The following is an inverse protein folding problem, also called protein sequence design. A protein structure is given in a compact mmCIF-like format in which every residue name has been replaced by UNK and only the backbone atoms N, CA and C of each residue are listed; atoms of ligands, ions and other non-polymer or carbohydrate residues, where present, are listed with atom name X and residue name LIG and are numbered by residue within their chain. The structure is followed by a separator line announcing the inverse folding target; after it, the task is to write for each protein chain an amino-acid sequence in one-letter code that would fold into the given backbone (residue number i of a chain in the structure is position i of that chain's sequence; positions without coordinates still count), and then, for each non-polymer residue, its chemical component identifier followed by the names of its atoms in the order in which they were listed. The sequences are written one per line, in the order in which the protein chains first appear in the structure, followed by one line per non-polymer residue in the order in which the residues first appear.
data_IF_331609325605
#
_entry.id   IF_331609325605
#
_cell.length_a   1.000
_cell.length_b   1.000
_cell.length_c   1.000
_cell.angle_alpha   90.00
_cell.angle_beta   90.00
_cell.angle_gamma   90.00
#
_symmetry.space_group_name_H-M   'P 1'
#
loop_
_entity.id
_entity.type
_entity.pdbx_description
1 polymer ?
#
# COMPACT_ATOMS: atom_id res chain seq x y z
N UNK A 1 -19.04 -15.32 0.17
CA UNK A 1 -18.09 -14.54 -0.29
C UNK A 1 -17.61 -14.18 -1.97
N UNK A 2 -18.12 -13.73 -2.92
CA UNK A 2 -17.48 -13.62 -4.00
C UNK A 2 -16.14 -12.73 -4.19
N UNK A 3 -15.02 -13.42 -3.91
CA UNK A 3 -13.51 -13.13 -4.25
C UNK A 3 -13.83 -12.16 -5.61
N UNK A 4 -13.27 -10.38 -5.39
CA UNK A 4 -12.93 -9.60 -6.63
C UNK A 4 -12.02 -10.21 -7.59
N UNK A 5 -12.69 -10.64 -8.56
CA UNK A 5 -11.86 -11.52 -9.35
C UNK A 5 -10.88 -10.45 -10.52
N UNK A 6 -9.51 -11.17 -10.08
CA UNK A 6 -8.32 -10.47 -11.24
C UNK A 6 -8.99 -11.71 -12.84
N UNK A 7 -9.55 -11.36 -13.04
CA UNK A 7 -10.46 -11.79 -14.50
C UNK A 7 -9.91 -10.34 -15.38
N UNK A 8 -8.82 -10.58 -16.25
CA UNK A 8 -8.77 -10.13 -17.29
C UNK A 8 -9.62 -10.09 -18.55
N UNK A 9 -10.68 -9.59 -18.57
CA UNK A 9 -11.61 -9.08 -19.77
C UNK A 9 -10.69 -8.86 -20.58
N UNK A 10 -9.89 -9.51 -21.93
CA UNK A 10 -9.44 -8.84 -22.92
C UNK A 10 -10.42 -7.99 -23.49
N UNK A 11 -10.22 -6.76 -23.82
CA UNK A 11 -11.36 -6.03 -24.05
C UNK A 11 -10.43 -5.98 -26.01
N UNK A 12 -11.14 -6.26 -27.09
CA UNK A 12 -11.31 -6.44 -28.25
C UNK A 12 -10.36 -5.49 -28.51
N UNK A 13 -9.26 -6.29 -29.69
CA UNK A 13 -8.23 -5.71 -30.53
C UNK A 13 -8.17 -4.22 -30.81
N UNK A 14 -7.39 -3.22 -29.58
CA UNK A 14 -6.72 -2.43 -29.62
C UNK A 14 -5.12 -2.64 -29.71
N UNK A 15 -3.89 -2.56 -30.50
CA UNK A 15 -2.62 -2.28 -29.75
C UNK A 15 -2.48 -1.80 -29.04
N UNK A 16 -2.53 -2.10 -27.44
CA UNK A 16 -1.80 -0.92 -26.70
C UNK A 16 -0.41 -0.71 -26.56
N UNK A 17 0.03 0.48 -25.90
CA UNK A 17 0.82 0.70 -25.46
C UNK A 17 1.38 0.29 -24.58
N UNK A 18 0.88 -1.14 -23.90
CA UNK A 18 1.64 -1.30 -22.60
C UNK A 18 1.49 -0.08 -21.85
N UNK A 19 1.28 0.92 -21.70
CA UNK A 19 1.27 2.14 -21.06
C UNK A 19 -0.54 2.49 -20.44
N UNK A 20 -0.62 3.35 -19.28
CA UNK A 20 -2.08 3.46 -18.56
C UNK A 20 -2.16 5.01 -18.92
N UNK A 21 -3.45 5.35 -19.97
CA UNK A 21 -3.47 6.60 -20.03
C UNK A 21 -4.27 6.89 -18.92
N UNK A 22 -4.29 8.01 -17.83
CA UNK A 22 -4.79 8.32 -16.88
C UNK A 22 -6.13 9.00 -17.22
N UNK A 23 -7.75 8.69 -16.58
CA UNK A 23 -8.49 9.92 -16.74
C UNK A 23 -8.09 11.08 -15.79
N UNK A 24 -9.13 12.07 -15.90
CA UNK A 24 -8.46 13.14 -15.46
C UNK A 24 -9.21 13.47 -14.17
N UNK A 25 -8.19 13.81 -13.56
CA UNK A 25 -8.37 13.54 -12.11
C UNK A 25 -8.38 14.83 -11.52
N UNK A 26 -9.14 15.78 -9.89
CA UNK A 26 -8.60 16.31 -9.46
C UNK A 26 -7.42 16.98 -8.19
N UNK A 27 -7.05 15.23 -7.62
CA UNK A 27 -6.12 15.53 -7.06
C UNK A 27 -4.53 16.46 -6.78
N UNK A 28 -3.89 16.18 -7.59
CA UNK A 28 -3.23 17.48 -8.50
C UNK A 28 -3.50 18.91 -7.88
N UNK A 29 -4.18 19.22 -8.50
CA UNK A 29 -5.02 20.81 -8.22
C UNK A 29 -5.28 21.33 -6.76
N UNK A 30 -6.17 20.27 -5.96
CA UNK A 30 -6.14 20.21 -4.67
C UNK A 30 -5.30 20.04 -3.40
N UNK A 31 -4.45 18.99 -3.89
CA UNK A 31 -2.90 18.77 -3.07
C UNK A 31 -2.25 19.93 -3.18
N UNK A 32 -2.28 20.48 -4.42
CA UNK A 32 -1.35 21.90 -5.18
C UNK A 32 -1.44 23.07 -4.01
N UNK A 33 -3.06 23.58 -3.95
CA UNK A 33 -3.89 24.53 -3.57
C UNK A 33 -3.40 24.37 -2.22
N UNK A 34 -3.51 23.18 -1.25
CA UNK A 34 -3.48 22.48 0.08
C UNK A 34 -1.64 23.03 0.29
N UNK A 35 -0.52 22.11 -0.33
CA UNK A 35 0.39 22.66 -0.01
C UNK A 35 0.68 24.28 0.18
N UNK A 36 0.38 24.87 -0.85
CA UNK A 36 0.35 26.53 -0.54
C UNK A 36 -0.22 27.19 0.59
N UNK A 37 -1.64 26.54 0.73
CA UNK A 37 -2.26 27.25 1.64
C UNK A 37 -1.34 26.77 2.91
N UNK A 38 -1.02 25.55 2.71
CA UNK A 38 -0.12 25.41 4.64
C UNK A 38 1.39 26.11 4.37
N UNK A 39 1.93 26.63 3.05
CA UNK A 39 3.30 27.33 3.90
C UNK A 39 2.56 28.90 3.73
N UNK A 40 1.85 29.47 3.11
CA UNK A 40 0.94 30.67 3.58
C UNK A 40 0.90 30.66 5.03
N UNK A 41 0.05 29.61 5.52
CA UNK A 41 -0.21 29.60 6.78
C UNK A 41 0.77 29.17 8.02
N UNK A 42 2.18 28.84 7.63
CA UNK A 42 3.34 28.71 8.45
C UNK A 42 4.00 30.23 8.35
N UNK A 43 4.23 30.79 7.39
CA UNK A 43 4.35 31.66 7.23
C UNK A 43 3.62 33.52 8.18
N UNK A 44 2.33 33.02 7.61
CA UNK A 44 1.29 33.70 8.72
C UNK A 44 1.20 33.53 10.74
N UNK A 45 1.59 32.66 10.91
CA UNK A 45 1.69 31.59 12.39
C UNK A 45 3.11 32.46 12.94
N UNK A 46 4.26 32.26 12.52
CA UNK A 46 5.18 32.88 12.94
C UNK A 46 5.37 34.41 12.57
N UNK A 47 4.94 35.04 11.89
CA UNK A 47 4.83 36.82 11.36
C UNK A 47 3.44 37.41 11.87
N UNK A 48 2.52 36.81 12.20
CA UNK A 48 1.12 37.63 12.48
C UNK A 48 0.95 37.62 13.78
N UNK A 49 0.02 38.54 14.47
CA UNK A 49 0.05 39.03 15.94
C UNK A 49 -1.34 38.36 16.20
N UNK A 50 -2.09 37.86 15.40
CA UNK A 50 -3.00 36.81 15.37
C UNK A 50 -3.15 35.73 14.90
N UNK A 51 -2.82 35.07 15.68
CA UNK A 51 -2.44 33.45 15.02
C UNK A 51 -3.69 32.14 14.68
N UNK A 52 -5.16 32.88 15.48
CA UNK A 52 -6.01 32.23 15.39
C UNK A 52 -6.41 31.87 13.95
N UNK A 53 -6.34 32.76 13.17
CA UNK A 53 -6.65 32.43 11.69
C UNK A 53 -5.73 31.29 10.87
N UNK A 54 -4.11 32.36 11.08
CA UNK A 54 -3.27 31.35 10.52
C UNK A 54 -3.45 29.55 11.02
N UNK A 55 -3.59 29.39 12.32
CA UNK A 55 -4.29 28.06 12.94
C UNK A 55 -4.84 27.06 12.19
N UNK A 56 -6.16 28.36 12.00
CA UNK A 56 -7.02 27.20 11.76
C UNK A 56 -6.92 26.99 10.15
N UNK A 57 -6.44 27.66 9.38
CA UNK A 57 -6.15 27.74 7.84
C UNK A 57 -5.23 26.69 7.48
N UNK A 58 -3.90 26.24 9.06
CA UNK A 58 -3.19 25.84 9.04
C UNK A 58 -4.00 23.70 8.92
N UNK A 59 -4.75 23.89 9.87
CA UNK A 59 -5.52 22.75 10.21
C UNK A 59 -6.74 22.43 9.23
N UNK A 60 -7.15 23.42 8.35
CA UNK A 60 -7.89 23.20 7.31
C UNK A 60 -7.27 22.72 5.99
N UNK A 61 -5.70 23.21 6.01
CA UNK A 61 -4.78 22.53 5.08
C UNK A 61 -4.16 21.28 5.29
N UNK A 62 -3.79 20.91 6.35
CA UNK A 62 -3.33 19.82 6.64
C UNK A 62 -4.64 18.69 6.37
N UNK A 63 -5.75 18.94 7.38
CA UNK A 63 -7.17 17.90 7.17
C UNK A 63 -7.11 17.40 5.44
N UNK A 64 -7.11 18.72 4.79
CA UNK A 64 -6.96 18.70 2.85
C UNK A 64 -6.43 17.65 2.60
N UNK A 65 -5.15 18.08 2.75
CA UNK A 65 -3.90 17.02 2.49
C UNK A 65 -4.21 15.37 2.66
N UNK A 66 -4.88 15.38 4.09
CA UNK A 66 -4.97 14.25 4.63
C UNK A 66 -5.88 13.09 3.66
N UNK A 67 -6.92 14.24 3.67
CA UNK A 67 -8.14 13.23 2.79
C UNK A 67 -7.77 13.26 1.37
N UNK A 68 -6.88 14.36 0.47
CA UNK A 68 -6.89 14.15 -0.62
C UNK A 68 -5.54 12.57 -0.50
N UNK A 69 -4.42 12.92 0.15
CA UNK A 69 -4.03 11.63 -0.05
C UNK A 69 -4.85 9.82 0.37
N UNK A 70 -5.68 10.24 1.26
CA UNK A 70 -6.69 8.85 1.22
C UNK A 70 -7.36 8.87 0.16
N UNK A 71 -7.65 9.54 -1.16
CA UNK A 71 -8.83 9.83 -2.03
C UNK A 71 -8.34 9.14 -2.99
N UNK A 72 -7.05 10.00 -3.25
CA UNK A 72 -6.28 9.35 -4.68
C UNK A 72 -5.46 8.00 -4.27
N UNK A 73 -4.93 7.78 -3.74
CA UNK A 73 -4.51 6.00 -3.34
C UNK A 73 -5.77 5.45 -3.61
N UNK A 74 -6.54 5.47 -3.04
CA UNK A 74 -7.72 4.89 -2.83
C UNK A 74 -8.68 5.04 -5.16
N UNK A 75 -8.61 5.94 -5.46
CA UNK A 75 -8.59 5.41 -7.01
C UNK A 75 -7.21 5.06 -7.52
N UNK A 76 -6.11 5.44 -6.93
CA UNK A 76 -4.84 3.86 -7.54
C UNK A 76 -5.19 2.76 -7.14
N UNK A 77 -5.88 2.23 -6.11
CA UNK A 77 -6.14 1.00 -5.65
C UNK A 77 -7.52 0.22 -6.90
N UNK A 78 -8.26 1.28 -6.99
CA UNK A 78 -9.57 1.36 -8.24
C UNK A 78 -8.65 1.19 -9.47
N UNK A 79 -8.02 1.53 -10.09
CA UNK A 79 -7.39 1.32 -11.32
C UNK A 79 -6.54 0.12 -11.67
N UNK A 80 -5.84 0.00 -10.68
CA UNK A 80 -4.84 -1.07 -10.25
C UNK A 80 -6.03 -2.28 -9.99
N UNK A 81 -6.71 -2.67 -9.11
CA UNK A 81 -7.34 -3.97 -8.84
C UNK A 81 -8.61 -3.85 -9.43
N UNK A 82 -9.22 -3.13 -9.82
CA UNK A 82 -10.69 -3.58 -10.11
C UNK A 82 -10.90 -3.14 -11.51
N UNK A 83 -9.80 -2.20 -12.37
CA UNK A 83 -10.42 -2.25 -13.46
C UNK A 83 -8.79 -2.64 -14.17
N UNK A 84 -8.07 -3.27 -14.00
CA UNK A 84 -7.12 -4.04 -13.95
C UNK A 84 -5.66 -2.88 -15.12
N UNK A 85 -5.63 -1.85 -15.18
CA UNK A 85 -5.43 -0.86 -15.69
C UNK A 85 -3.32 -0.86 -15.64
N UNK A 86 -3.04 -1.73 -14.54
CA UNK A 86 -1.43 -1.53 -14.10
C UNK A 86 -1.01 -2.90 -14.60
N UNK A 87 -0.48 -2.88 -15.96
CA UNK A 87 0.61 -3.68 -16.86
C UNK A 87 1.62 -3.96 -16.22
N UNK A 88 2.50 -4.87 -17.27
CA UNK A 88 3.71 -5.28 -16.15
C UNK A 88 4.41 -4.35 -16.47
N UNK A 89 4.14 -3.26 -17.75
CA UNK A 89 5.31 -2.24 -18.26
C UNK A 89 5.11 -0.70 -17.39
N UNK A 90 3.35 -0.76 -16.47
CA UNK A 90 3.36 0.18 -15.79
C UNK A 90 3.85 -0.07 -14.31
N UNK A 91 3.91 -1.34 -14.10
CA UNK A 91 4.37 -2.10 -12.61
C UNK A 91 5.81 -1.75 -12.65
N UNK A 92 6.57 -2.00 -13.70
CA UNK A 92 8.11 -1.70 -13.93
C UNK A 92 8.76 0.00 -13.49
N UNK A 93 7.15 1.05 -14.20
CA UNK A 93 8.05 2.26 -14.15
C UNK A 93 6.86 2.46 -12.65
N UNK A 94 6.75 1.99 -12.27
CA UNK A 94 5.98 2.34 -10.84
C UNK A 94 7.57 1.73 -9.64
N UNK A 95 7.33 0.43 -9.94
CA UNK A 95 8.93 0.37 -8.93
C UNK A 95 9.94 0.87 -9.24
N UNK A 96 10.53 1.34 -10.59
CA UNK A 96 11.63 2.73 -11.10
C UNK A 96 11.47 3.78 -9.89
N UNK A 97 9.60 4.41 -10.01
CA UNK A 97 9.55 5.61 -9.18
C UNK A 97 9.88 5.13 -7.82
N UNK A 98 9.39 4.31 -7.27
CA UNK A 98 9.43 4.20 -5.83
C UNK A 98 11.09 4.46 -5.82
N UNK A 99 11.86 3.18 -6.40
CA UNK A 99 13.12 3.56 -6.25
C UNK A 99 13.91 4.85 -6.28
N UNK A 100 13.34 5.32 -6.98
CA UNK A 100 14.04 7.12 -7.06
C UNK A 100 13.19 8.34 -5.46
N UNK A 101 12.41 7.90 -5.47
CA UNK A 101 11.49 8.17 -4.24
C UNK A 101 12.56 8.31 -3.21
N UNK A 102 12.83 6.28 -2.76
CA UNK A 102 13.56 6.17 -2.17
C UNK A 102 14.86 6.97 -1.57
N UNK A 103 15.21 6.77 -2.72
CA UNK A 103 16.86 7.13 -2.84
C UNK A 103 16.82 8.93 -2.84
N UNK A 104 16.05 9.41 -3.15
CA UNK A 104 15.62 11.00 -3.01
C UNK A 104 15.55 11.25 -1.28
N UNK A 105 15.11 10.36 -0.52
CA UNK A 105 14.64 10.12 0.36
C UNK A 105 15.89 10.02 1.40
N UNK A 106 16.94 9.06 0.81
CA UNK A 106 18.24 8.79 1.04
C UNK A 106 19.18 10.11 1.16
N UNK A 107 18.94 10.62 -0.01
CA UNK A 107 19.71 11.95 0.02
C UNK A 107 19.41 13.37 0.86
N UNK A 108 18.19 13.04 1.07
CA UNK A 108 17.48 14.08 2.28
C UNK A 108 18.19 13.85 3.81
N UNK A 109 18.48 12.71 4.03
CA UNK A 109 19.02 12.02 5.09
C UNK A 109 20.19 12.72 4.96
N UNK A 110 20.93 12.17 3.88
CA UNK A 110 22.41 12.82 3.66
C UNK A 110 22.63 14.31 4.28
N UNK A 111 21.55 15.05 3.50
CA UNK A 111 21.93 16.64 3.97
C UNK A 111 21.84 17.05 5.78
N UNK A 112 20.91 16.13 6.90
CA UNK A 112 21.12 16.69 8.17
C UNK A 112 22.16 15.13 8.47
N UNK A 113 22.88 14.23 8.14
CA UNK A 113 23.83 14.05 8.88
C UNK A 113 25.43 14.78 8.24
N UNK A 114 24.93 15.16 6.88
CA UNK A 114 26.09 16.25 6.94
C UNK A 114 26.31 17.40 7.65
N UNK A 115 24.89 18.17 8.02
CA UNK A 115 24.82 19.24 8.74
C UNK A 115 25.10 18.64 10.73
N UNK A 116 25.10 17.63 10.70
CA UNK A 116 25.50 16.65 12.08
C UNK A 116 27.09 16.84 12.34
N UNK A 117 27.57 16.08 11.08
CA UNK A 117 29.22 16.21 11.35
C UNK A 117 29.52 17.75 11.11
N UNK A 118 29.33 18.48 10.67
CA UNK A 118 29.75 19.86 10.50
C UNK A 118 29.84 20.46 11.58
N UNK A 119 28.79 20.24 12.45
CA UNK A 119 28.58 20.75 14.10
C UNK A 119 29.60 20.08 15.07
N UNK A 120 29.59 18.78 14.52
CA UNK A 120 29.93 18.03 15.64
C UNK A 120 31.49 17.73 15.52
N UNK A 121 31.92 17.91 14.32
CA UNK A 121 33.77 17.81 14.13
C UNK A 121 34.22 18.93 13.78
N UNK A 122 33.48 19.63 12.87
CA UNK A 122 34.02 21.18 12.49
C UNK A 122 34.32 21.94 12.83
N UNK A 123 34.73 23.20 12.02
CA UNK A 123 34.80 24.48 13.23
C UNK A 123 33.89 24.79 14.23
N UNK A 124 32.87 24.72 14.31
CA UNK A 124 31.84 25.07 15.10
C UNK A 124 32.28 24.27 16.48
N UNK A 125 32.23 23.23 16.64
CA UNK A 125 32.69 22.50 17.48
C UNK A 125 33.94 22.78 18.56
N UNK A 126 35.03 22.89 17.37
CA UNK A 126 36.37 23.00 17.92
C UNK A 126 36.60 24.87 18.16
N UNK A 127 36.03 25.57 17.46
CA UNK A 127 36.24 27.47 18.59
C UNK A 127 35.09 27.82 18.96
N UNK A 128 33.59 27.18 19.16
CA UNK A 128 32.52 28.11 19.89
C UNK A 128 32.28 27.11 21.12
N UNK A 129 32.25 25.37 20.58
CA UNK A 129 31.47 24.45 21.70
C UNK A 129 32.35 23.89 22.54
N UNK A 130 34.03 23.75 21.87
CA UNK A 130 34.41 23.22 23.00
C UNK A 130 34.73 21.47 23.13
N UNK A 131 33.44 20.96 22.93
CA UNK A 131 33.38 19.66 23.11
C UNK A 131 32.17 19.50 23.03
N UNK A 132 32.13 17.82 22.39
CA UNK A 132 31.02 17.29 22.17
C UNK A 132 30.39 16.23 22.63
N UNK A 133 28.73 16.25 23.21
CA UNK A 133 28.16 16.69 23.53
C UNK A 133 28.72 18.54 24.08
N UNK A 134 27.69 19.40 23.53
CA UNK A 134 28.43 20.50 24.23
C UNK A 134 28.12 20.42 26.24
N UNK A 135 28.73 21.63 26.90
CA UNK A 135 28.97 22.02 28.13
C UNK A 135 26.91 21.97 28.73
N UNK A 136 27.13 21.83 29.47
CA UNK A 136 24.84 21.72 29.80
C UNK A 136 24.20 20.48 29.38
N UNK A 137 24.81 19.95 27.74
CA UNK A 137 24.05 18.93 27.44
C UNK A 137 23.96 17.34 27.97
N UNK A 138 22.69 16.98 28.74
CA UNK A 138 23.44 15.58 29.20
C UNK A 138 22.59 14.53 28.34
N UNK A 139 23.83 14.09 27.22
CA UNK A 139 22.90 12.95 26.13
C UNK A 139 22.36 12.23 26.89
N UNK A 140 21.21 11.42 25.77
CA UNK A 140 20.70 9.94 26.06
C UNK A 140 21.52 9.00 26.09
N UNK A 141 21.09 7.88 27.12
CA UNK A 141 22.17 6.60 27.28
C UNK A 141 21.25 5.84 26.23
N UNK A 142 23.06 5.54 25.00
CA UNK A 142 22.61 4.53 23.92
C UNK A 142 21.70 3.23 24.66
N UNK A 143 22.41 2.90 25.33
CA UNK A 143 21.40 1.22 26.30
C UNK A 143 20.62 1.07 26.55
N UNK A 144 19.86 2.00 26.51
CA UNK A 144 17.98 2.05 27.24
C UNK A 144 17.09 1.90 26.34
N UNK A 145 16.25 3.14 25.79
CA UNK A 145 15.42 3.14 25.32
C UNK A 145 15.85 3.19 24.03
N UNK A 146 17.23 3.98 23.26
CA UNK A 146 17.57 3.94 22.07
C UNK A 146 17.94 2.35 21.52
N UNK A 147 18.16 1.35 22.49
CA UNK A 147 18.94 0.07 21.63
C UNK A 147 17.29 -0.74 22.39
N UNK A 148 16.52 -0.91 22.69
CA UNK A 148 15.47 -1.35 22.81
C UNK A 148 14.21 -1.14 21.79
N UNK A 149 14.20 0.66 21.20
CA UNK A 149 14.00 0.93 19.75
C UNK A 149 15.02 -0.04 18.36
N UNK A 150 16.11 -0.12 19.01
CA UNK A 150 16.78 -0.60 17.40
C UNK A 150 16.23 -2.27 17.77
N UNK A 151 16.10 -3.09 18.33
CA UNK A 151 15.76 -4.42 18.47
C UNK A 151 14.80 -4.46 18.30
N UNK A 152 13.11 -3.74 18.57
CA UNK A 152 12.41 -3.50 17.99
C UNK A 152 11.96 -3.24 16.19
N UNK A 153 12.55 -2.26 16.20
CA UNK A 153 12.51 -1.93 14.81
C UNK A 153 13.43 -3.18 13.77
N UNK A 154 14.63 -3.35 14.16
CA UNK A 154 14.99 -4.27 13.19
C UNK A 154 13.89 -6.13 13.36
N UNK A 155 13.93 -6.42 14.44
CA UNK A 155 13.06 -7.22 14.78
C UNK A 155 11.34 -7.15 13.46
N UNK A 156 10.99 -5.83 13.62
CA UNK A 156 9.65 -5.78 12.62
C UNK A 156 10.09 -5.96 11.11
N UNK A 157 11.79 -5.33 10.62
CA UNK A 157 12.12 -5.84 9.60
C UNK A 157 12.15 -7.38 8.82
N UNK A 158 12.68 -7.82 10.14
CA UNK A 158 12.34 -9.53 10.07
C UNK A 158 10.98 -9.91 9.68
N UNK A 159 10.12 -9.90 10.28
CA UNK A 159 8.89 -9.60 10.53
C UNK A 159 8.17 -9.40 9.50
N UNK A 160 8.53 -8.40 8.46
CA UNK A 160 8.34 -7.95 7.14
C UNK A 160 8.25 -8.29 6.32
N UNK A 161 9.50 -9.05 6.15
CA UNK A 161 10.17 -9.95 5.32
C UNK A 161 9.07 -11.55 5.43
N UNK A 162 8.96 -11.57 6.62
CA UNK A 162 8.57 -13.46 6.63
C UNK A 162 7.21 -12.86 6.13
N UNK A 163 6.31 -11.47 6.37
CA UNK A 163 5.11 -11.53 5.38
C UNK A 163 5.20 -11.24 4.34
N UNK A 164 6.15 -10.78 3.18
CA UNK A 164 6.40 -10.63 2.26
C UNK A 164 6.91 -11.66 1.17
N UNK A 165 7.57 -13.02 2.03
CA UNK A 165 7.72 -14.49 1.93
C UNK A 165 5.99 -15.24 1.36
N UNK A 166 5.47 -14.62 2.36
CA UNK A 166 4.02 -15.56 2.95
C UNK A 166 3.41 -15.29 1.81
N UNK A 167 3.23 -14.26 1.31
CA UNK A 167 2.41 -13.69 0.42
C UNK A 167 2.51 -13.79 -1.24
N UNK A 168 3.97 -14.03 -1.22
CA UNK A 168 4.29 -14.73 -2.55
C UNK A 168 4.05 -16.07 -2.37
N UNK A 169 4.10 -16.60 -1.63
CA UNK A 169 3.48 -18.05 -1.51
C UNK A 169 1.89 -18.18 -1.99
N UNK A 170 1.14 -17.62 -0.86
CA UNK A 170 0.00 -17.14 -0.94
C UNK A 170 -0.41 -16.84 -2.61
N UNK A 171 0.43 -15.98 -3.49
CA UNK A 171 -0.17 -15.61 -5.37
C UNK A 171 0.07 -16.69 -5.64
N UNK A 172 1.41 -17.93 -5.55
CA UNK A 172 1.25 -18.88 -6.51
C UNK A 172 0.69 -20.11 -6.12
N UNK A 173 -0.68 -19.70 -5.27
CA UNK A 173 -0.94 -21.23 -5.10
C UNK A 173 -2.74 -20.84 -6.03
N UNK A 174 -3.26 -21.94 -6.34
CA UNK A 174 -4.00 -21.80 -7.55
C UNK A 174 -5.39 -21.97 -6.72
N UNK A 175 -5.71 -20.68 -5.57
CA UNK A 175 -6.81 -20.44 -4.97
C UNK A 175 -7.84 -19.92 -5.38
N UNK A 176 -7.11 -19.35 -6.85
CA UNK A 176 -8.12 -18.61 -7.57
C UNK A 176 -8.61 -18.83 -8.93
N UNK A 177 -8.14 -19.97 -9.44
CA UNK A 177 -8.45 -20.91 -10.71
C UNK A 177 -9.21 -21.64 -10.43
N UNK A 178 -9.43 -22.29 -9.10
CA UNK A 178 -10.55 -23.59 -9.03
C UNK A 178 -11.75 -23.27 -9.25
N UNK A 179 -12.36 -21.87 -8.26
CA UNK A 179 -13.47 -21.45 -8.13
C UNK A 179 -14.39 -21.58 -9.99
N UNK A 180 -13.81 -21.17 -10.73
CA UNK A 180 -14.65 -21.08 -11.95
C UNK A 180 -14.76 -22.52 -12.54
N UNK A 181 -14.18 -23.31 -12.36
CA UNK A 181 -13.93 -24.53 -12.83
C UNK A 181 -15.35 -25.21 -12.11
N UNK A 182 -15.26 -24.98 -11.09
CA UNK A 182 -16.46 -25.75 -10.02
C UNK A 182 -17.96 -24.55 -10.03
N UNK A 183 -17.87 -23.50 -10.66
CA UNK A 183 -18.94 -22.61 -10.31
C UNK A 183 -19.63 -22.93 -11.92
N UNK A 184 -19.19 -24.33 -12.80
CA UNK A 184 -20.28 -24.16 -14.09
C UNK A 184 -21.15 -25.73 -14.05
N UNK A 185 -21.41 -26.12 -12.69
CA UNK A 185 -21.62 -27.35 -11.90
C UNK A 185 -22.99 -26.77 -11.03
N UNK A 186 -22.82 -25.63 -10.79
CA UNK A 186 -24.17 -25.49 -9.25
C UNK A 186 -24.71 -24.38 -10.13
N UNK A 187 -25.83 -24.88 -11.13
CA UNK A 187 -27.25 -24.34 -11.21
C UNK A 187 -27.84 -24.48 -10.31
N UNK A 188 -27.94 -23.44 -9.26
CA UNK A 188 -29.24 -23.34 -8.86
C UNK A 188 -29.77 -21.61 -7.72
N UNK A 189 -30.47 -20.91 -8.38
CA UNK A 189 -30.96 -19.25 -7.70
C UNK A 189 -30.52 -18.15 -7.72
N UNK A 190 -30.64 -17.45 -8.44
CA UNK A 190 -30.11 -16.11 -8.62
C UNK A 190 -31.00 -15.49 -7.43
N UNK A 191 -31.71 -15.46 -6.93
CA UNK A 191 -32.77 -14.47 -6.24
C UNK A 191 -32.00 -13.52 -4.91
N UNK A 192 -31.00 -14.48 -3.92
CA UNK A 192 -30.39 -14.61 -3.39
C UNK A 192 -29.22 -13.00 -3.16
N UNK A 193 -29.04 -13.31 -4.49
CA UNK A 193 -27.50 -12.17 -4.77
C UNK A 193 -27.45 -10.59 -4.61
N UNK A 194 -29.18 -9.99 -4.85
CA UNK A 194 -29.37 -8.48 -4.65
C UNK A 194 -29.41 -7.78 -3.28
N UNK A 195 -29.45 -9.07 -2.11
CA UNK A 195 -30.26 -8.52 -0.75
C UNK A 195 -28.55 -8.23 0.25
N UNK A 196 -27.95 -8.67 -0.48
CA UNK A 196 -26.38 -8.35 0.71
C UNK A 196 -25.18 -7.48 -0.05
N UNK A 197 -25.89 -6.85 -0.87
CA UNK A 197 -24.83 -5.23 -1.54
C UNK A 197 -25.29 -4.19 -0.85
N UNK A 198 -26.43 -4.04 0.01
CA UNK A 198 -27.30 -3.07 0.68
C UNK A 198 -26.53 -2.70 1.97
N UNK A 199 -25.92 -3.40 2.56
CA UNK A 199 -25.58 -3.20 4.38
C UNK A 199 -24.27 -2.81 4.59
N UNK A 200 -23.30 -1.67 3.59
CA UNK A 200 -22.28 -1.31 4.47
C UNK A 200 -22.71 0.57 4.39
N UNK A 201 -23.95 0.59 4.85
CA UNK A 201 -25.10 2.15 5.16
C UNK A 201 -24.18 2.58 6.12
N UNK A 202 -23.08 3.02 6.51
CA UNK A 202 -22.20 4.25 7.53
C UNK A 202 -21.68 5.43 7.27
N UNK A 203 -20.47 5.38 5.89
CA UNK A 203 -19.67 5.72 5.36
C UNK A 203 -20.50 6.33 3.69
N UNK A 204 -21.53 5.76 3.20
CA UNK A 204 -21.81 6.49 2.13
C UNK A 204 -23.30 7.12 2.29
N UNK A 205 -23.68 7.75 3.35
CA UNK A 205 -24.66 8.71 3.79
C UNK A 205 -24.27 9.48 4.07
N UNK A 206 -22.93 9.93 4.33
CA UNK A 206 -22.30 11.20 4.22
C UNK A 206 -21.75 11.93 2.98
N UNK A 207 -21.21 10.76 2.61
CA UNK A 207 -20.92 11.38 0.89
C UNK A 207 -22.27 11.21 -0.15
N UNK A 208 -23.68 11.02 0.50
CA UNK A 208 -24.59 11.01 -0.61
C UNK A 208 -25.45 12.14 -0.65
N UNK A 209 -25.42 13.21 0.42
CA UNK A 209 -25.72 15.01 0.55
C UNK A 209 -25.37 15.51 0.02
N UNK A 210 -24.03 15.83 -0.64
CA UNK A 210 -23.47 16.43 -1.72
C UNK A 210 -23.42 16.29 -2.81
N UNK A 211 -23.76 15.31 -3.27
CA UNK A 211 -23.88 14.79 -4.86
C UNK A 211 -25.39 14.98 -5.54
N UNK A 212 -26.27 15.23 -4.57
CA UNK A 212 -27.43 15.72 -5.05
C UNK A 212 -27.75 16.94 -5.47
N UNK A 213 -26.73 17.21 -6.64
CA UNK A 213 -27.06 18.85 -6.39
C UNK A 213 -26.90 19.06 -7.86
N UNK A 214 -26.20 18.57 -8.76
CA UNK A 214 -24.96 18.28 -10.15
C UNK A 214 -25.47 17.88 -11.06
N UNK A 215 -26.57 16.68 -11.37
CA UNK A 215 -26.96 16.32 -12.58
C UNK A 215 -28.33 16.01 -12.68
N UNK A 216 -28.82 16.82 -13.48
CA UNK A 216 -29.91 16.91 -14.01
C UNK A 216 -30.07 17.18 -14.94
N UNK A 217 -29.88 16.16 -16.22
CA UNK A 217 -30.68 16.22 -17.50
C UNK A 217 -30.24 14.97 -18.55
N UNK A 218 -30.60 14.22 -18.31
CA UNK A 218 -31.27 13.19 -19.66
C UNK A 218 -31.93 13.23 -20.90
N UNK A 219 -31.39 14.05 -22.15
CA UNK A 219 -32.05 13.90 -23.33
C UNK A 219 -31.00 13.24 -24.04
N UNK A 220 -31.28 12.51 -25.30
CA UNK A 220 -30.42 11.63 -26.16
C UNK A 220 -29.63 10.37 -25.88
N UNK A 221 -30.66 9.52 -26.47
CA UNK A 221 -30.21 8.52 -27.78
C UNK A 221 -31.38 7.44 -28.18
N UNK A 222 -32.28 7.58 -28.81
CA UNK A 222 -33.06 6.69 -29.93
C UNK A 222 -32.23 5.89 -30.26
N UNK A 223 -32.98 4.54 -30.67
CA UNK A 223 -33.02 3.48 -31.17
C UNK A 223 -31.74 3.82 -32.71
N UNK A 224 -31.19 2.57 -32.83
CA UNK A 224 -31.14 2.20 -34.24
C UNK A 224 -31.14 -0.11 -33.99
N UNK A 225 -32.10 -0.26 -34.70
CA UNK A 225 -31.89 -1.54 -35.35
C UNK A 225 -31.24 -2.03 -36.32
N UNK A 226 -30.43 -3.15 -36.24
CA UNK A 226 -29.60 -3.65 -37.83
C UNK A 226 -30.20 -5.31 -37.77
N UNK A 227 -30.33 -5.39 -38.83
CA UNK A 227 -31.16 -6.12 -39.74
C UNK A 227 -29.89 -7.65 -39.68
N UNK A 228 -30.86 -8.57 -39.81
CA UNK A 228 -30.74 -9.93 -39.85
C UNK A 228 -30.29 -10.15 -41.16
N UNK A 229 -28.96 -11.05 -41.42
CA UNK A 229 -28.45 -11.80 -42.43
C UNK A 229 -28.35 -13.29 -42.48
N UNK A 230 -28.51 -13.81 -43.19
CA UNK A 230 -28.41 -15.48 -43.18
C UNK A 230 -27.04 -15.66 -43.67
N UNK A 231 -26.64 -17.14 -43.32
CA UNK A 231 -25.70 -17.87 -43.87
C UNK A 231 -26.08 -19.08 -42.89
N UNK A 232 -26.57 -20.22 -43.98
CA UNK A 232 -26.21 -21.26 -44.36
C UNK A 232 -26.62 -22.43 -43.41
N UNK A 233 -27.50 -22.91 -43.84
CA UNK A 233 -27.73 -24.14 -42.95
C UNK A 233 -27.02 -25.66 -43.32
N UNK A 234 -26.36 -25.59 -44.39
CA UNK A 234 -26.36 -27.00 -44.35
C UNK A 234 -24.85 -27.77 -44.09
N UNK A 235 -23.47 -26.97 -43.04
CA UNK A 235 -22.81 -27.31 -42.50
C UNK A 235 -22.58 -27.58 -41.20
N UNK A 236 -23.57 -27.24 -40.72
CA UNK A 236 -24.68 -28.07 -39.12
C UNK A 236 -24.68 -29.59 -38.93
N UNK A 237 -24.84 -30.48 -39.75
CA UNK A 237 -25.39 -31.79 -39.42
C UNK A 237 -24.07 -32.64 -39.90
N UNK A 238 -22.94 -32.21 -40.51
CA UNK A 238 -22.01 -33.24 -40.16
C UNK A 238 -20.60 -32.72 -39.22
N UNK A 239 -20.68 -32.48 -38.54
CA UNK A 239 -19.91 -32.59 -36.78
C UNK A 239 -20.92 -33.18 -35.87
N UNK A 240 -21.95 -33.43 -36.04
CA UNK A 240 -22.81 -33.91 -35.11
C UNK A 240 -22.97 -35.97 -34.96
N UNK A 241 -22.62 -36.07 -36.13
CA UNK A 241 -22.15 -37.29 -36.42
C UNK A 241 -21.05 -37.94 -35.98
N UNK A 242 -19.84 -36.97 -36.24
CA UNK A 242 -18.85 -37.77 -35.69
C UNK A 242 -18.60 -37.34 -33.96
N UNK A 243 -19.21 -36.60 -33.12
CA UNK A 243 -19.09 -36.48 -31.32
C UNK A 243 -20.24 -37.80 -30.77
N UNK A 244 -21.04 -38.40 -31.08
CA UNK A 244 -21.63 -39.06 -30.56
C UNK A 244 -20.69 -40.65 -31.05
N UNK A 245 -19.78 -40.67 -32.13
CA UNK A 245 -19.06 -42.59 -31.79
C UNK A 245 -17.57 -42.03 -30.50
N UNK A 246 -17.33 -40.87 -30.45
CA UNK A 246 -16.05 -40.98 -29.02
C UNK A 246 -16.79 -41.07 -27.69
N UNK A 247 -18.21 -41.14 -28.04
CA UNK A 247 -18.88 -41.24 -26.40
C UNK A 247 -18.64 -42.71 -25.73
N UNK A 248 -18.53 -43.54 -26.80
CA UNK A 248 -19.30 -45.06 -26.57
C UNK A 248 -17.88 -45.57 -25.92
N UNK A 249 -16.72 -45.12 -26.38
CA UNK A 249 -15.19 -45.53 -26.12
C UNK A 249 -14.77 -45.10 -24.53
N UNK A 250 -15.44 -44.37 -24.08
CA UNK A 250 -15.46 -43.45 -22.79
C UNK A 250 -15.59 -44.79 -21.37
N UNK A 251 -16.67 -45.51 -21.51
CA UNK A 251 -17.06 -46.26 -20.10
C UNK A 251 -16.41 -47.10 -20.35
N UNK A 252 -15.23 -47.88 -20.78
CA UNK A 252 -14.42 -48.70 -20.47
C UNK A 252 -12.87 -47.76 -20.09
N UNK A 253 -13.08 -46.70 -20.29
CA UNK A 253 -12.07 -45.73 -20.06
C UNK A 253 -12.19 -45.20 -18.42
N UNK A 254 -13.67 -45.27 -18.22
CA UNK A 254 -13.28 -44.67 -16.80
C UNK A 254 -13.74 -45.92 -15.69
N UNK A 255 -13.30 -46.86 -15.90
CA UNK A 255 -13.16 -47.82 -14.56
C UNK A 255 -11.64 -48.03 -13.97
N UNK A 256 -10.69 -47.01 -14.41
CA UNK A 256 -8.94 -46.78 -14.70
C UNK A 256 -9.11 -45.59 -14.07
N UNK A 257 -9.56 -44.57 -13.91
CA UNK A 257 -9.23 -43.13 -13.78
C UNK A 257 -9.76 -42.24 -12.40
N UNK A 258 -10.41 -43.55 -12.01
CA UNK A 258 -11.41 -42.71 -10.42
C UNK A 258 -9.92 -42.73 -9.40
N UNK A 259 -8.76 -43.61 -9.77
CA UNK A 259 -8.00 -43.34 -8.47
C UNK A 259 -6.58 -42.17 -8.59
N UNK A 260 -7.04 -41.75 -10.06
CA UNK A 260 -5.80 -40.61 -10.43
C UNK A 260 -7.04 -39.44 -9.98
N UNK A 261 -8.01 -39.32 -10.08
CA UNK A 261 -8.79 -38.00 -10.05
C UNK A 261 -9.16 -37.41 -8.65
N UNK A 262 -9.03 -38.45 -7.74
CA UNK A 262 -8.67 -38.96 -6.18
C UNK A 262 -7.49 -38.10 -5.83
N UNK A 263 -6.08 -37.89 -6.50
CA UNK A 263 -4.88 -37.65 -6.15
C UNK A 263 -4.34 -36.04 -6.98
N UNK A 264 -5.22 -36.08 -7.46
CA UNK A 264 -5.89 -34.76 -8.60
C UNK A 264 -6.26 -33.66 -7.48
N UNK A 265 -7.08 -34.51 -6.88
CA UNK A 265 -8.43 -33.79 -5.63
C UNK A 265 -7.70 -33.28 -4.38
N UNK A 266 -6.86 -34.54 -4.04
CA UNK A 266 -6.09 -33.99 -2.66
C UNK A 266 -5.08 -33.36 -2.73
N UNK A 267 -4.30 -33.03 -4.15
CA UNK A 267 -3.45 -31.97 -4.52
C UNK A 267 -3.37 -30.97 -4.50
N UNK A 268 -4.71 -30.55 -5.32
CA UNK A 268 -5.47 -28.87 -5.42
C UNK A 268 -5.84 -28.63 -4.48
N UNK A 269 -6.61 -29.56 -3.54
CA UNK A 269 -7.39 -29.20 -1.92
C UNK A 269 -5.64 -28.52 -0.88
N UNK A 270 -4.63 -29.68 -1.01
CA UNK A 270 -3.36 -29.32 -0.30
C UNK A 270 -2.74 -27.76 -0.56
N UNK A 271 -3.25 -27.58 -2.00
CA UNK A 271 -2.18 -26.18 -2.51
C UNK A 271 -2.76 -25.38 -2.11
N UNK A 272 -4.37 -24.97 -2.17
CA UNK A 272 -5.30 -24.26 -1.67
C UNK A 272 -5.11 -24.03 -0.14
N UNK A 273 -4.97 -25.25 0.51
CA UNK A 273 -5.19 -24.87 2.22
C UNK A 273 -3.51 -24.10 2.28
N UNK A 274 -2.44 -24.80 1.67
CA UNK A 274 -1.34 -23.96 1.92
C UNK A 274 -1.27 -22.62 1.25
N UNK A 275 -1.82 -22.04 0.63
CA UNK A 275 -1.80 -20.73 -0.08
C UNK A 275 -2.63 -20.09 1.59
N UNK A 276 -4.20 -20.14 1.44
CA UNK A 276 -4.62 -19.74 2.47
C UNK A 276 -3.86 -20.21 4.04
N UNK A 277 -3.46 -20.71 4.36
CA UNK A 277 -2.08 -20.81 5.78
C UNK A 277 -1.36 -19.82 5.33
N UNK A 278 -0.92 -19.36 4.10
CA UNK A 278 0.85 -18.26 4.05
C UNK A 278 -0.02 -17.34 4.17
N UNK A 279 -1.22 -16.95 3.74
CA UNK A 279 -2.16 -15.63 3.86
C UNK A 279 -2.77 -15.30 5.58
N UNK A 280 -2.96 -16.26 6.01
CA UNK A 280 -2.66 -15.93 7.71
C UNK A 280 -1.52 -15.25 7.91
N UNK A 281 -0.64 -16.30 7.91
CA UNK A 281 1.01 -16.11 8.07
C UNK A 281 1.30 -14.48 7.71
N UNK A 282 1.26 -13.92 6.88
CA UNK A 282 1.66 -12.89 6.28
C UNK A 282 0.38 -11.87 6.93
N UNK A 283 -0.66 -12.00 6.95
CA UNK A 283 -1.43 -10.86 7.72
C UNK A 283 -0.78 -11.32 9.41
N UNK A 284 -0.76 -12.15 10.26
CA UNK A 284 -0.37 -12.15 11.66
C UNK A 284 1.30 -11.15 11.60
N UNK A 285 2.03 -11.72 10.78
CA UNK A 285 3.15 -11.06 10.77
C UNK A 285 3.39 -9.02 10.17
N UNK A 286 2.57 -9.03 9.47
CA UNK A 286 1.95 -7.78 9.01
C UNK A 286 1.56 -6.74 10.74
N UNK A 287 0.93 -7.47 11.15
CA UNK A 287 -0.06 -7.12 12.17
C UNK A 287 1.00 -6.79 13.42
N UNK A 288 2.39 -8.07 13.76
CA UNK A 288 2.90 -7.58 14.73
C UNK A 288 4.19 -6.68 14.05
N UNK A 289 4.66 -6.17 13.07
CA UNK A 289 5.03 -5.18 12.23
C UNK A 289 4.99 -3.75 12.82
N UNK A 290 3.29 -3.63 12.38
CA UNK A 290 2.41 -2.41 12.46
C UNK A 290 2.52 -2.16 14.27
N UNK A 291 2.50 -2.92 14.98
CA UNK A 291 2.28 -3.24 16.50
C UNK A 291 3.31 -2.76 16.70
N UNK A 292 5.00 -3.34 16.44
CA UNK A 292 6.11 -2.97 16.89
C UNK A 292 6.77 -1.57 16.44
N UNK A 293 6.17 -1.24 15.34
CA UNK A 293 5.90 0.18 14.98
C UNK A 293 5.54 1.35 15.43
N UNK A 294 4.13 0.86 16.05
CA UNK A 294 3.57 1.86 17.32
C UNK A 294 4.35 1.63 18.03
N UNK A 295 4.52 0.90 18.57
CA UNK A 295 5.70 0.57 20.16
C UNK A 295 6.48 2.14 20.20
N UNK A 296 7.84 1.39 19.03
CA UNK A 296 9.01 2.40 18.60
C UNK A 296 8.46 3.99 18.76
N UNK A 297 7.12 4.33 17.52
CA UNK A 297 6.74 5.54 18.10
C UNK A 297 6.72 6.06 19.30
N UNK A 298 5.72 5.17 20.15
CA UNK A 298 5.58 5.06 21.46
C UNK A 298 6.74 5.85 22.17
N UNK A 299 7.83 4.70 22.11
CA UNK A 299 8.96 4.73 22.84
C UNK A 299 10.21 6.49 22.45
N UNK A 300 9.80 6.51 21.33
CA UNK A 300 10.47 7.80 20.73
C UNK A 300 9.64 8.98 21.31
N UNK A 301 7.98 9.03 21.55
CA UNK A 301 7.69 10.08 21.96
C UNK A 301 7.93 10.12 23.79
N UNK A 302 8.41 9.19 24.21
CA UNK A 302 8.64 9.03 26.06
C UNK A 302 9.79 9.83 25.75
N UNK A 303 10.45 8.82 25.31
CA UNK A 303 11.91 9.51 25.46
C UNK A 303 12.21 11.23 24.95
N UNK A 304 11.34 11.54 23.97
CA UNK A 304 11.47 12.82 23.66
C UNK A 304 10.60 13.67 24.92
N UNK A 305 9.66 13.66 25.51
CA UNK A 305 8.77 13.85 26.91
C UNK A 305 10.06 14.10 27.84
N UNK A 306 10.84 13.42 27.97
CA UNK A 306 11.76 13.13 29.32
C UNK A 306 12.99 13.43 28.73
N UNK A 307 13.23 14.06 28.04
CA UNK A 307 14.58 14.38 27.53
C UNK A 307 15.08 15.33 28.41
N UNK A 308 16.05 15.55 29.10
CA UNK A 308 17.02 17.24 29.54
C UNK A 308 17.39 18.11 28.93
N UNK A 309 17.00 17.49 27.46
CA UNK A 309 16.94 18.75 26.58
C UNK A 309 16.18 18.79 25.57
N UNK A 310 15.85 20.54 25.24
CA UNK A 310 15.20 20.62 23.87
C UNK A 310 15.57 20.68 22.83
N UNK A 311 14.75 21.16 21.63
CA UNK A 311 15.09 21.79 20.22
C UNK A 311 15.94 23.16 20.25
N UNK A 312 15.49 23.83 21.08
CA UNK A 312 16.11 25.07 21.19
C UNK A 312 16.89 25.33 22.09
N UNK A 313 17.55 24.52 23.08
CA UNK A 313 18.87 24.53 24.01
C UNK A 313 20.38 24.74 23.91
N UNK A 314 20.46 23.96 22.19
CA UNK A 314 21.33 24.30 21.41
C UNK A 314 21.56 23.44 19.84
N UNK A 315 23.20 23.68 19.46
CA UNK A 315 22.98 23.04 17.94
C UNK A 315 22.84 21.46 17.83
N UNK A 316 23.22 20.65 19.23
CA UNK A 316 22.69 19.23 19.45
C UNK A 316 21.48 19.22 19.74
N UNK A 317 20.89 19.56 20.29
CA UNK A 317 18.86 19.62 20.49
C UNK A 317 18.43 20.15 19.27
N UNK A 318 19.11 21.22 18.34
CA UNK A 318 18.10 21.43 17.08
C UNK A 318 18.73 20.21 16.25
N UNK A 319 19.80 19.64 16.11
CA UNK A 319 20.12 18.62 15.15
C UNK A 319 19.37 17.32 15.42
N UNK A 320 19.62 16.63 16.69
CA UNK A 320 18.96 15.78 17.16
C UNK A 320 17.40 16.06 16.89
N UNK A 321 16.56 16.62 17.49
CA UNK A 321 15.26 16.79 17.11
C UNK A 321 15.14 16.82 15.85
N UNK A 322 15.86 17.46 14.55
CA UNK A 322 15.30 17.36 13.28
C UNK A 322 15.90 15.84 12.85
N UNK A 323 16.85 15.23 13.27
CA UNK A 323 17.34 14.15 12.66
C UNK A 323 16.18 12.91 12.96
N UNK A 324 15.91 12.47 14.42
CA UNK A 324 15.03 11.50 14.67
C UNK A 324 13.94 12.14 14.45
N UNK A 325 13.44 13.18 14.69
CA UNK A 325 11.73 14.04 14.47
C UNK A 325 11.60 13.27 12.84
N UNK A 326 12.43 14.27 11.91
CA UNK A 326 12.05 13.09 9.89
C UNK A 326 11.64 12.19 10.61
N UNK A 327 13.27 11.31 10.73
CA UNK A 327 12.71 10.04 11.00
C UNK A 327 11.55 9.46 11.73
N UNK A 328 11.07 9.64 12.62
CA UNK A 328 9.88 9.48 13.46
C UNK A 328 8.70 9.72 12.59
N UNK A 329 8.53 10.64 11.55
CA UNK A 329 7.40 11.06 10.50
C UNK A 329 7.78 9.63 10.06
N UNK A 330 8.90 9.59 8.78
CA UNK A 330 8.84 8.28 7.94
C UNK A 330 8.42 6.93 8.65
N UNK A 331 8.64 6.39 10.11
CA UNK A 331 8.27 5.54 10.39
C UNK A 331 6.89 5.78 11.19
N UNK A 332 6.08 6.55 10.98
CA UNK A 332 4.23 7.01 10.93
C UNK A 332 3.97 6.79 10.05
N UNK A 333 4.31 7.24 8.51
CA UNK A 333 4.22 6.99 7.39
C UNK A 333 4.62 5.54 6.71
N UNK A 334 5.32 5.03 7.01
CA UNK A 334 5.48 3.36 7.13
C UNK A 334 4.45 2.44 7.74
N UNK A 335 4.61 2.84 9.09
CA UNK A 335 3.31 2.24 9.72
C UNK A 335 1.59 2.33 9.12
N UNK A 336 1.39 3.57 8.37
CA UNK A 336 0.09 3.49 7.98
C UNK A 336 0.58 2.93 6.70
N UNK A 337 1.55 3.16 5.69
CA UNK A 337 1.56 2.24 4.65
C UNK A 337 1.38 0.59 4.51
N UNK A 338 2.32 0.31 5.77
CA UNK A 338 1.94 -1.39 5.97
C UNK A 338 0.46 -1.29 6.25
N UNK A 339 -0.05 -0.47 7.33
CA UNK A 339 -1.82 -0.93 7.33
C UNK A 339 -2.82 -0.73 6.26
N UNK A 340 -2.53 0.13 5.06
CA UNK A 340 -3.00 -0.08 4.44
C UNK A 340 -2.36 -1.31 3.89
N UNK A 341 -1.47 -1.81 3.32
CA UNK A 341 -1.61 -3.13 2.83
C UNK A 341 -1.74 -4.43 3.87
N UNK A 342 -1.89 -4.64 5.22
CA UNK A 342 -2.57 -5.24 5.76
C UNK A 342 -4.74 -5.36 5.12
N UNK A 343 -4.82 -3.91 5.06
CA UNK A 343 -6.26 -4.20 4.99
C UNK A 343 -6.46 -4.57 3.51
N UNK A 344 -5.49 -4.48 2.71
CA UNK A 344 -5.46 -5.11 1.15
C UNK A 344 -5.44 -6.45 0.96
N UNK A 345 -4.54 -6.71 1.73
CA UNK A 345 -4.42 -8.29 2.53
C UNK A 345 -5.54 -8.69 2.47
N UNK A 346 -6.23 -8.33 3.42
CA UNK A 346 -6.90 -8.65 4.36
C UNK A 346 -8.51 -8.71 3.02
N UNK A 347 -8.34 -8.23 2.32
CA UNK A 347 -9.65 -7.69 1.66
C UNK A 347 -9.24 -8.87 0.16
N UNK A 348 -7.54 -9.52 0.08
CA UNK A 348 -7.72 -10.19 -1.39
C UNK A 348 -7.18 -9.78 -2.50
N UNK A 349 -6.90 -8.36 -2.37
CA UNK A 349 -6.50 -7.45 -3.16
C UNK A 349 -5.49 -7.89 -4.61
N UNK A 350 -4.58 -8.79 -3.27
CA UNK A 350 -3.05 -9.15 -3.98
C UNK A 350 -3.07 -10.59 -4.64
N UNK A 351 -2.98 -10.78 -5.82
CA UNK A 351 -2.67 -11.39 -6.64
C UNK A 351 -1.56 -11.66 -8.01
N UNK A 352 -1.55 -13.19 -8.19
CA UNK A 352 -0.42 -13.16 -9.13
C UNK A 352 0.24 -12.86 -10.25
N UNK A 353 -0.32 -12.41 -10.94
CA UNK A 353 -0.14 -11.90 -12.44
C UNK A 353 0.50 -10.06 -12.28
N UNK A 354 1.42 -9.56 -11.29
CA UNK A 354 2.06 -8.12 -11.41
C UNK A 354 0.93 -7.07 -10.19
N UNK A 355 0.14 -7.67 -9.35
CA UNK A 355 -0.53 -6.62 -8.74
C UNK A 355 -0.27 -6.43 -7.34
N UNK A 356 0.90 -7.19 -6.73
CA UNK A 356 1.55 -6.61 -5.29
C UNK A 356 2.88 -5.74 -5.12
N UNK A 357 2.71 -5.08 -5.92
CA UNK A 357 3.47 -3.96 -6.16
C UNK A 357 3.44 -3.16 -5.04
N UNK A 358 2.47 -2.58 -4.08
CA UNK A 358 2.20 -2.21 -2.90
C UNK A 358 2.46 -2.57 -2.28
N UNK A 359 2.56 -3.97 -2.16
CA UNK A 359 3.30 -4.53 -1.07
C UNK A 359 4.72 -4.34 -1.13
N UNK A 360 5.53 -4.39 -2.36
CA UNK A 360 6.75 -4.45 -2.37
C UNK A 360 7.33 -3.12 -1.86
N UNK A 361 6.40 -2.08 -2.09
CA UNK A 361 7.16 -0.70 -1.84
C UNK A 361 7.07 -0.36 -0.52
N UNK A 362 6.04 -0.96 -0.04
CA UNK A 362 5.91 -0.90 1.67
C UNK A 362 6.86 -1.20 2.65
N UNK A 363 7.31 -2.99 1.82
CA UNK A 363 8.08 -3.66 2.57
C UNK A 363 9.90 -2.86 2.45
N UNK A 364 9.55 -2.27 1.12
CA UNK A 364 11.20 -1.23 0.43
C UNK A 364 11.43 -0.16 1.56
N UNK A 365 10.30 0.59 1.50
CA UNK A 365 10.09 1.81 2.71
C UNK A 365 10.17 1.47 4.20
N UNK A 366 9.56 0.25 4.48
CA UNK A 366 9.82 -0.16 5.68
C UNK A 366 11.21 -0.53 5.67
N UNK A 367 12.07 -1.02 4.96
CA UNK A 367 13.88 -1.78 5.14
C UNK A 367 14.16 -0.20 5.02
N UNK A 368 14.17 0.68 4.51
CA UNK A 368 14.75 1.90 4.41
C UNK A 368 14.63 2.83 5.50
N UNK A 369 13.33 3.09 5.99
CA UNK A 369 13.06 3.24 7.38
C UNK A 369 14.14 2.72 8.65
N UNK A 370 14.08 1.25 8.88
CA UNK A 370 15.20 0.78 9.59
C UNK A 370 16.24 0.84 9.18
N UNK A 371 17.04 1.01 8.26
CA UNK A 371 18.64 1.51 7.97
C UNK A 371 18.63 2.81 7.94
N UNK A 372 18.36 3.66 8.17
CA UNK A 372 18.19 4.98 8.35
C UNK A 372 18.08 4.85 9.94
N UNK A 373 17.36 4.24 11.27
CA UNK A 373 17.55 4.13 12.18
C UNK A 373 18.68 3.57 12.41
N UNK A 374 19.02 2.68 12.03
CA UNK A 374 20.49 2.04 12.40
C UNK A 374 21.97 2.89 12.15
N UNK A 375 21.69 3.73 11.40
CA UNK A 375 22.98 5.20 11.10
C UNK A 375 22.54 5.96 11.91
N UNK A 376 21.14 6.58 12.32
CA UNK A 376 21.01 7.79 13.58
C UNK A 376 21.49 7.05 14.58
N UNK A 377 21.14 5.77 14.85
CA UNK A 377 21.31 4.96 16.50
C UNK A 377 23.03 5.30 16.34
N UNK A 378 23.49 4.44 15.32
CA UNK A 378 25.23 4.53 15.83
C UNK A 378 25.82 5.80 15.79
N UNK A 379 25.33 6.78 14.72
CA UNK A 379 26.01 8.51 14.69
C UNK A 379 25.85 9.60 16.05
N UNK A 380 24.19 9.12 16.41
CA UNK A 380 23.53 10.49 16.97
C UNK A 380 23.73 9.95 18.43
N UNK A 381 23.73 8.60 18.83
CA UNK A 381 23.94 7.98 20.01
C UNK A 381 24.51 7.22 20.73
N UNK A 382 25.36 6.40 19.84
CA UNK A 382 26.62 5.63 20.16
C UNK A 382 27.79 7.02 20.04
N UNK A 383 27.98 7.33 18.70
CA UNK A 383 29.09 8.23 18.33
C UNK A 383 29.13 9.81 19.39
N UNK A 384 28.10 10.04 19.22
CA UNK A 384 27.48 11.49 19.65
C UNK A 384 26.91 11.24 21.48
N UNK A 385 27.20 10.57 22.07
CA UNK A 385 27.47 10.34 23.34
C UNK A 385 28.66 9.97 23.80
#
# INVERSE_FOLDING_TARGET
MKYPACSYKSPGFRKSTGFHVVDVSPWPIVVSSAVLGLACSLVGLFNMSDRSMSLAFLIGCVSLLLLSAIRWWSDIVLESTYLGRHTSLVVKTLRMGMFLFILSEVFFFVGFFWAFFYVSIGEISMNEVGQWPPVGVVAINPWEVPLLNTIILLSTGLSVTVAHKAISIHNKSPVFTGFVVSGISVGKSQSTLLCIIMNSSLVVLISRCFHWSFYKNPTFFKEKSVEEEGYDMVFKQKLLGKVCKASMKEDLFFRGEIAGLSCSSSYWNSKVKMGEAARKKALMHLLLTILGGSIFSYLQFKEYYWSSFSIADSVYGSSFYLMTGFHGVHVLVGTIFLSVVLLRTWRYHFCQYNHYFGFDAAVWYWHFVDVVWILLYVVVYIWGY
#
